data_IF_765267465756
#
_entry.id   IF_765267465756
#
_cell.length_a   1.000
_cell.length_b   1.000
_cell.length_c   1.000
_cell.angle_alpha   90.00
_cell.angle_beta   90.00
_cell.angle_gamma   90.00
#
_symmetry.space_group_name_H-M   'P 1'
#
loop_
_entity.id
_entity.type
_entity.pdbx_description
1 polymer ?
#
# COMPACT_ATOMS: atom_id res chain seq x y z
N UNK A 1 -65.35 -33.29 -10.18
CA UNK A 1 -64.95 -34.76 -10.30
C UNK A 1 -65.23 -34.95 -11.57
N UNK A 2 -64.78 -36.03 -12.13
CA UNK A 2 -64.74 -36.38 -13.83
C UNK A 2 -64.36 -35.12 -14.63
N UNK A 3 -63.34 -35.08 -15.46
CA UNK A 3 -62.76 -35.55 -16.65
C UNK A 3 -61.88 -35.01 -16.97
N UNK A 4 -60.66 -35.73 -17.67
CA UNK A 4 -60.03 -35.45 -18.66
C UNK A 4 -58.70 -35.72 -18.23
N UNK A 5 -58.41 -37.05 -17.64
CA UNK A 5 -57.09 -38.19 -17.23
C UNK A 5 -57.29 -38.24 -19.14
N UNK A 6 -56.01 -37.93 -19.69
CA UNK A 6 -55.13 -38.71 -21.22
C UNK A 6 -55.23 -37.32 -22.26
N UNK A 7 -53.99 -37.03 -22.24
CA UNK A 7 -53.05 -36.36 -23.07
C UNK A 7 -51.74 -35.92 -22.64
N UNK A 8 -50.82 -36.66 -22.31
CA UNK A 8 -49.31 -36.34 -22.72
C UNK A 8 -48.57 -37.26 -22.26
N UNK A 9 -48.87 -38.85 -22.76
CA UNK A 9 -47.77 -39.99 -22.93
C UNK A 9 -47.40 -39.75 -24.08
N UNK A 10 -45.81 -38.91 -24.17
CA UNK A 10 -45.02 -38.93 -25.36
C UNK A 10 -44.02 -38.29 -25.47
N UNK A 11 -43.06 -38.23 -24.50
CA UNK A 11 -41.80 -37.48 -24.68
C UNK A 11 -40.37 -37.57 -23.77
N UNK A 12 -40.56 -38.85 -22.79
CA UNK A 12 -39.69 -39.00 -21.60
C UNK A 12 -38.78 -40.57 -22.44
N UNK A 13 -38.31 -40.62 -22.87
CA UNK A 13 -37.68 -41.80 -23.05
C UNK A 13 -36.40 -41.19 -23.85
N UNK A 14 -35.20 -40.73 -23.35
CA UNK A 14 -34.21 -40.41 -23.71
C UNK A 14 -33.36 -41.65 -22.75
N UNK A 15 -32.23 -41.90 -23.81
CA UNK A 15 -31.20 -43.04 -23.11
C UNK A 15 -30.38 -42.53 -22.02
N UNK A 16 -30.62 -43.51 -20.39
CA UNK A 16 -29.96 -43.47 -19.53
C UNK A 16 -28.32 -43.75 -19.58
N UNK A 17 -27.48 -42.57 -19.74
CA UNK A 17 -25.57 -42.78 -20.08
C UNK A 17 -25.82 -42.64 -18.49
N UNK A 18 -25.19 -43.68 -17.87
CA UNK A 18 -24.53 -43.89 -16.72
C UNK A 18 -22.62 -43.20 -17.14
N UNK A 19 -23.00 -41.80 -16.71
CA UNK A 19 -21.39 -41.21 -16.95
C UNK A 19 -20.79 -42.28 -15.21
N UNK A 20 -19.70 -41.98 -15.50
CA UNK A 20 -19.03 -42.78 -14.16
C UNK A 20 -18.38 -41.47 -13.40
N UNK A 21 -18.88 -41.17 -12.32
CA UNK A 21 -18.50 -41.11 -11.40
C UNK A 21 -16.92 -40.44 -10.83
N UNK A 22 -16.10 -39.57 -11.63
CA UNK A 22 -15.04 -40.05 -11.22
C UNK A 22 -14.68 -39.45 -9.79
N UNK A 23 -14.39 -40.37 -9.19
CA UNK A 23 -13.76 -40.32 -7.34
C UNK A 23 -12.69 -39.24 -7.99
N UNK A 24 -13.11 -38.15 -7.22
CA UNK A 24 -11.92 -36.89 -7.14
C UNK A 24 -11.28 -37.66 -5.89
N UNK A 25 -10.21 -38.42 -5.63
CA UNK A 25 -9.43 -38.66 -4.26
C UNK A 25 -8.90 -37.00 -4.10
N UNK A 26 -9.66 -36.56 -3.41
CA UNK A 26 -8.93 -35.22 -2.90
C UNK A 26 -8.09 -36.49 -1.77
N UNK A 27 -6.76 -35.94 -1.87
CA UNK A 27 -5.74 -37.01 -1.37
C UNK A 27 -5.63 -35.18 -0.94
N UNK A 28 -5.96 -35.87 0.76
CA UNK A 28 -5.55 -34.36 1.95
C UNK A 28 -4.13 -34.33 2.01
N UNK A 29 -3.96 -33.68 1.14
CA UNK A 29 -1.97 -33.40 1.16
C UNK A 29 -2.21 -32.81 2.88
N UNK A 30 -1.26 -34.25 3.64
CA UNK A 30 -1.07 -33.28 4.79
C UNK A 30 0.23 -32.01 4.32
N UNK A 31 -0.30 -31.29 5.33
CA UNK A 31 0.84 -29.91 5.59
C UNK A 31 2.16 -29.99 5.43
N UNK A 32 2.71 -31.64 5.78
CA UNK A 32 3.98 -31.52 5.88
C UNK A 32 5.09 -32.02 4.19
N UNK A 33 3.85 -31.80 2.90
CA UNK A 33 4.50 -32.04 1.98
C UNK A 33 4.64 -30.42 0.93
N UNK A 34 4.77 -29.09 1.51
CA UNK A 34 4.83 -27.99 0.85
C UNK A 34 6.97 -27.88 0.77
N UNK A 35 7.17 -27.27 -0.16
CA UNK A 35 8.41 -26.76 -0.24
C UNK A 35 8.81 -25.96 0.59
N UNK A 36 9.89 -25.55 1.03
CA UNK A 36 10.38 -24.20 2.23
C UNK A 36 10.67 -23.38 1.26
N UNK A 37 11.13 -23.31 0.27
CA UNK A 37 11.58 -22.31 -0.32
C UNK A 37 11.48 -22.32 -1.84
N UNK A 38 11.14 -21.49 -3.11
CA UNK A 38 11.05 -22.01 -4.36
C UNK A 38 12.14 -20.32 -4.95
N UNK A 39 12.52 -20.87 -5.84
CA UNK A 39 13.66 -19.58 -6.29
C UNK A 39 12.78 -19.36 -7.80
N UNK A 40 12.33 -17.83 -8.05
CA UNK A 40 11.69 -17.06 -9.00
C UNK A 40 12.75 -15.87 -9.55
N UNK A 41 12.57 -16.11 -10.60
CA UNK A 41 12.69 -15.09 -12.03
C UNK A 41 11.94 -13.78 -11.59
N UNK A 42 12.90 -12.43 -11.26
CA UNK A 42 12.00 -11.49 -11.48
C UNK A 42 12.74 -10.54 -12.98
N UNK A 43 11.57 -9.41 -13.13
CA UNK A 43 12.17 -8.75 -14.44
C UNK A 43 13.42 -8.24 -14.20
N UNK A 44 13.82 -8.01 -15.69
CA UNK A 44 15.23 -6.94 -15.01
C UNK A 44 14.53 -5.89 -14.73
N UNK A 45 15.79 -5.06 -14.39
CA UNK A 45 15.42 -3.59 -13.99
C UNK A 45 15.95 -2.77 -15.24
N UNK A 46 15.43 -1.45 -15.35
CA UNK A 46 16.25 -0.54 -16.75
C UNK A 46 16.90 0.31 -14.80
N UNK A 47 18.48 0.73 -15.57
CA UNK A 47 19.53 1.17 -14.89
C UNK A 47 19.91 2.68 -15.42
N UNK A 48 20.33 3.70 -14.79
CA UNK A 48 20.48 5.11 -14.62
C UNK A 48 21.44 5.33 -14.06
N UNK A 49 23.05 5.32 -14.73
CA UNK A 49 23.87 5.50 -13.87
C UNK A 49 24.28 4.65 -12.81
N UNK A 50 23.98 3.52 -12.74
CA UNK A 50 24.22 2.06 -12.44
C UNK A 50 25.18 1.00 -13.66
N UNK A 51 26.29 0.08 -13.02
CA UNK A 51 26.74 -0.78 -14.05
C UNK A 51 26.02 -1.82 -13.83
N UNK A 52 25.93 -2.28 -12.48
CA UNK A 52 24.59 -3.21 -12.35
C UNK A 52 23.39 -2.82 -10.87
N UNK A 53 23.09 -3.77 -11.48
CA UNK A 53 20.99 -3.49 -10.74
C UNK A 53 20.99 -4.55 -9.52
N UNK A 54 20.01 -4.75 -9.10
CA UNK A 54 19.52 -5.66 -8.29
C UNK A 54 19.49 -6.83 -8.94
N UNK A 55 19.83 -8.40 -8.52
CA UNK A 55 19.85 -9.96 -8.80
C UNK A 55 18.51 -9.91 -9.92
N UNK A 56 18.34 -10.60 -10.83
CA UNK A 56 17.16 -11.17 -11.62
C UNK A 56 16.66 -12.91 -11.28
N UNK A 57 17.18 -13.29 -10.11
CA UNK A 57 16.75 -14.06 -9.36
C UNK A 57 16.66 -14.02 -7.85
N UNK A 58 15.35 -14.68 -7.12
CA UNK A 58 15.24 -14.44 -5.88
C UNK A 58 14.86 -15.83 -5.38
N UNK A 59 15.45 -16.04 -3.71
CA UNK A 59 14.47 -17.23 -2.89
C UNK A 59 13.21 -17.00 -2.36
N UNK A 60 12.28 -17.29 -2.25
CA UNK A 60 11.36 -16.93 -1.43
C UNK A 60 10.66 -18.25 -0.34
N UNK A 61 11.00 -18.19 0.46
CA UNK A 61 10.47 -18.71 1.52
C UNK A 61 9.18 -19.15 1.71
N UNK A 62 8.27 -20.29 2.55
CA UNK A 62 6.99 -20.48 1.92
C UNK A 62 6.46 -19.63 3.15
N UNK A 63 7.27 -19.11 4.71
CA UNK A 63 6.95 -18.25 5.46
C UNK A 63 6.95 -16.78 4.68
N UNK A 64 7.99 -16.30 4.35
CA UNK A 64 7.81 -15.06 3.83
C UNK A 64 6.35 -14.89 2.84
N UNK A 65 6.53 -16.08 2.31
CA UNK A 65 4.92 -15.82 1.11
C UNK A 65 3.71 -15.64 1.67
N UNK A 66 3.56 -16.64 3.00
CA UNK A 66 2.22 -16.87 3.64
C UNK A 66 2.35 -15.28 4.35
N UNK A 67 3.53 -14.45 4.85
CA UNK A 67 3.18 -13.37 5.27
C UNK A 67 2.68 -12.33 4.52
N UNK A 68 3.86 -12.01 3.43
CA UNK A 68 3.30 -11.24 2.08
C UNK A 68 2.11 -11.52 2.08
N UNK A 69 1.55 -12.61 1.10
CA UNK A 69 0.16 -12.89 0.93
C UNK A 69 -0.90 -12.16 2.02
N UNK A 70 -0.94 -12.62 3.32
CA UNK A 70 -1.51 -11.79 4.13
C UNK A 70 -1.62 -10.87 4.17
N UNK A 71 -0.64 -10.08 4.34
CA UNK A 71 -0.02 -8.63 4.61
C UNK A 71 -1.02 -7.94 3.43
N UNK A 72 -0.76 -8.03 2.45
CA UNK A 72 -0.97 -7.35 0.64
C UNK A 72 -3.21 -7.76 0.94
N UNK A 73 -3.37 -8.86 1.19
CA UNK A 73 -4.97 -8.86 1.51
C UNK A 73 -5.32 -8.19 2.76
N UNK A 74 -4.62 -8.07 3.49
CA UNK A 74 -5.15 -7.65 4.96
C UNK A 74 -5.89 -5.97 4.09
N UNK A 75 -4.53 -5.36 3.61
CA UNK A 75 -4.65 -4.02 2.99
C UNK A 75 -5.54 -4.03 1.69
N UNK A 76 -5.62 -4.84 1.04
CA UNK A 76 -6.88 -4.94 0.58
C UNK A 76 -8.29 -4.93 0.37
N UNK A 77 -8.07 -5.96 1.54
CA UNK A 77 -9.55 -5.89 2.07
C UNK A 77 -9.83 -4.43 3.26
N UNK A 78 -8.92 -3.78 4.06
CA UNK A 78 -9.14 -2.49 4.81
C UNK A 78 -9.36 -1.42 3.73
N UNK A 79 -8.69 -1.16 2.41
CA UNK A 79 -9.46 -0.29 1.67
C UNK A 79 -10.57 -0.56 0.82
N UNK A 80 -10.68 -1.34 0.62
CA UNK A 80 -12.46 -1.95 0.53
C UNK A 80 -13.59 -1.97 1.30
N UNK A 81 -13.17 -2.01 2.78
CA UNK A 81 -14.13 -1.57 4.08
C UNK A 81 -14.10 -0.01 3.65
N UNK A 82 -12.83 0.38 3.65
CA UNK A 82 -12.83 2.05 3.40
C UNK A 82 -13.84 2.60 2.54
N UNK A 83 -14.15 2.24 1.29
CA UNK A 83 -14.96 2.57 0.06
C UNK A 83 -16.35 2.24 0.67
N UNK A 84 -16.74 0.96 1.13
CA UNK A 84 -17.82 0.75 1.80
C UNK A 84 -18.56 1.84 2.73
N UNK A 85 -17.62 2.28 3.93
CA UNK A 85 -17.69 2.96 4.63
C UNK A 85 -17.87 4.20 4.79
N UNK A 86 -17.23 5.31 3.42
CA UNK A 86 -17.09 6.06 2.53
C UNK A 86 -18.35 6.47 1.99
N UNK A 87 -19.24 5.40 1.34
CA UNK A 87 -20.30 5.44 0.76
C UNK A 87 -21.53 5.39 1.41
N UNK A 88 -21.03 5.20 2.42
CA UNK A 88 -22.31 5.10 3.76
C UNK A 88 -22.31 6.20 4.70
N UNK A 89 -21.22 7.31 4.10
CA UNK A 89 -20.87 8.68 4.94
C UNK A 89 -20.38 8.47 6.38
N UNK A 90 -19.86 7.14 6.63
CA UNK A 90 -19.22 7.23 8.15
C UNK A 90 -18.00 7.67 8.14
N UNK A 91 -17.27 7.79 6.54
CA UNK A 91 -15.99 8.35 6.59
C UNK A 91 -16.54 9.64 5.55
N UNK A 92 -15.71 10.94 5.95
CA UNK A 92 -15.65 11.98 5.61
C UNK A 92 -14.44 12.76 4.74
N UNK A 93 -14.86 13.77 3.83
CA UNK A 93 -13.68 14.61 3.63
C UNK A 93 -12.72 13.73 2.54
N UNK A 94 -11.02 13.13 2.80
CA UNK A 94 -10.49 12.85 1.88
C UNK A 94 -10.53 11.30 1.92
N UNK A 95 -10.13 10.29 1.22
CA UNK A 95 -10.02 9.44 1.51
C UNK A 95 -9.46 8.79 0.03
N UNK A 96 -8.06 8.23 0.07
CA UNK A 96 -7.63 7.81 -1.05
C UNK A 96 -7.17 6.22 -0.93
N UNK A 97 -7.77 5.70 -1.86
CA UNK A 97 -7.20 3.93 -1.52
C UNK A 97 -6.42 3.55 -1.78
N UNK A 98 -5.43 2.56 -1.54
CA UNK A 98 -3.85 2.03 -1.84
C UNK A 98 -4.07 1.00 -2.87
N UNK A 99 -5.61 0.49 -2.90
CA UNK A 99 -5.54 -0.76 -3.52
C UNK A 99 -5.44 -1.13 -5.04
N UNK A 100 -4.66 -1.98 -5.54
CA UNK A 100 -3.96 -1.97 -7.08
C UNK A 100 -2.39 -2.08 -6.42
N UNK A 101 -1.66 -1.28 -5.59
CA UNK A 101 0.04 -0.93 -5.56
C UNK A 101 0.25 -1.22 -4.20
N UNK A 102 -0.08 -2.87 -3.47
CA UNK A 102 0.00 -3.66 -2.52
C UNK A 102 1.31 -3.83 -2.29
N UNK A 103 2.12 -4.55 -3.73
CA UNK A 103 3.26 -5.14 -3.93
C UNK A 103 4.16 -3.59 -3.29
N UNK A 104 3.89 -2.76 -3.64
CA UNK A 104 5.40 -1.62 -3.36
C UNK A 104 5.22 -1.40 -1.97
N UNK A 105 3.79 -1.21 -0.69
CA UNK A 105 4.38 -1.18 0.37
C UNK A 105 5.31 -2.34 1.12
N UNK A 106 4.50 -3.58 0.70
CA UNK A 106 4.63 -4.60 0.96
C UNK A 106 6.75 -5.24 0.79
N UNK A 107 6.63 -4.92 -0.32
CA UNK A 107 8.08 -5.44 -0.76
C UNK A 107 8.71 -4.38 -0.20
N UNK A 108 8.40 -3.26 0.50
CA UNK A 108 9.34 -1.92 0.69
C UNK A 108 9.63 -2.75 2.06
N UNK A 109 8.84 -2.51 2.90
CA UNK A 109 8.37 -3.28 4.33
C UNK A 109 9.91 -4.38 4.37
N UNK A 110 9.51 -5.32 3.49
CA UNK A 110 10.17 -6.68 3.29
C UNK A 110 11.99 -6.47 3.36
N UNK A 111 12.28 -5.53 2.79
CA UNK A 111 13.57 -5.12 2.59
C UNK A 111 14.34 -3.98 3.96
N UNK A 112 13.41 -3.48 4.63
CA UNK A 112 13.63 -2.37 5.27
C UNK A 112 14.03 -3.02 6.75
N UNK A 113 14.58 -2.25 7.59
CA UNK A 113 14.10 -2.39 8.85
C UNK A 113 13.08 -1.77 9.55
N UNK A 114 12.90 -2.23 10.49
CA UNK A 114 11.79 -1.41 11.75
C UNK A 114 12.58 -0.48 12.31
N UNK A 115 13.81 -0.27 12.48
CA UNK A 115 14.48 0.79 12.64
C UNK A 115 14.59 2.36 11.51
N UNK A 116 14.60 1.65 10.18
CA UNK A 116 14.72 2.49 9.28
C UNK A 116 13.25 2.90 8.90
N UNK A 117 13.55 4.18 8.89
CA UNK A 117 12.52 5.70 8.39
C UNK A 117 11.58 5.65 6.93
N UNK A 118 10.77 5.82 7.18
CA UNK A 118 9.63 6.16 5.68
C UNK A 118 8.65 7.18 5.91
N UNK A 119 8.37 7.63 4.80
CA UNK A 119 7.38 9.01 4.50
C UNK A 119 7.05 8.84 3.63
N UNK A 120 5.55 9.19 3.30
CA UNK A 120 4.91 9.46 1.59
C UNK A 120 3.47 10.30 2.04
N UNK A 121 3.15 10.50 1.04
CA UNK A 121 1.82 11.16 0.83
C UNK A 121 0.83 11.07 0.85
N UNK A 122 -0.45 11.22 0.98
CA UNK A 122 -1.68 10.67 2.01
C UNK A 122 -2.55 9.69 1.36
N UNK A 123 -1.97 9.17 0.32
CA UNK A 123 -2.29 7.40 0.03
C UNK A 123 -1.71 6.69 1.01
N UNK A 124 -1.76 6.74 1.86
CA UNK A 124 -1.05 6.02 3.13
C UNK A 124 -1.40 4.72 3.93
N UNK A 125 -2.44 4.33 4.12
CA UNK A 125 -3.34 3.14 4.67
C UNK A 125 -2.52 2.23 4.30
N UNK A 126 -1.79 1.58 3.58
CA UNK A 126 -0.82 0.15 3.03
C UNK A 126 0.27 0.84 4.16
N UNK A 127 1.08 1.72 3.98
CA UNK A 127 2.36 2.32 4.64
C UNK A 127 1.90 2.45 6.46
N UNK A 128 0.52 2.88 6.29
CA UNK A 128 0.61 2.95 8.21
C UNK A 128 0.26 1.57 8.71
N UNK A 129 -0.18 0.45 8.02
CA UNK A 129 -0.34 -0.83 8.33
C UNK A 129 0.71 -1.78 8.15
N UNK A 130 1.59 -1.73 7.26
CA UNK A 130 2.83 -1.78 7.37
C UNK A 130 4.22 -1.89 7.89
N UNK A 131 3.68 -0.40 8.49
CA UNK A 131 4.98 0.28 9.53
C UNK A 131 4.23 -0.17 11.35
N UNK A 132 3.18 -1.13 11.14
CA UNK A 132 2.61 -1.57 12.96
C UNK A 132 1.52 -0.69 13.17
N UNK A 133 0.83 -0.09 12.77
CA UNK A 133 -0.38 -0.14 13.14
C UNK A 133 -1.62 -0.41 12.77
N UNK A 134 -2.44 -1.23 13.70
CA UNK A 134 -3.16 -2.14 13.47
C UNK A 134 -4.51 -1.57 12.82
N UNK A 135 -5.35 -2.34 11.89
CA UNK A 135 -6.29 -2.19 11.19
C UNK A 135 -7.62 -1.45 11.87
N UNK A 136 -7.76 -1.84 12.82
CA UNK A 136 -8.65 -1.39 13.90
C UNK A 136 -8.69 -0.05 14.20
N UNK A 137 -7.35 0.19 14.53
CA UNK A 137 -7.04 2.56 14.65
C UNK A 137 -7.18 3.05 13.83
N UNK A 138 -6.68 2.08 12.37
CA UNK A 138 -6.80 3.02 10.97
C UNK A 138 -8.05 2.95 10.72
N UNK A 139 -8.94 2.37 10.41
CA UNK A 139 -10.50 2.24 10.56
C UNK A 139 -11.03 3.14 11.27
N UNK A 140 -10.76 3.41 12.79
CA UNK A 140 -11.05 4.43 13.50
C UNK A 140 -10.64 5.70 13.15
N UNK A 141 -9.87 6.32 13.08
CA UNK A 141 -8.70 7.17 12.56
C UNK A 141 -9.91 7.79 11.40
N UNK A 142 -10.06 7.13 10.49
CA UNK A 142 -10.77 7.00 8.72
C UNK A 142 -12.24 7.72 9.15
N UNK A 143 -13.22 6.70 10.56
CA UNK A 143 -14.27 7.44 10.68
C UNK A 143 -14.22 8.70 11.71
N UNK A 144 -12.87 8.77 11.93
CA UNK A 144 -12.94 10.11 12.95
C UNK A 144 -13.14 9.87 14.63
N UNK A 145 -12.95 8.74 15.21
CA UNK A 145 -13.12 8.08 16.17
C UNK A 145 -12.03 8.43 17.31
N UNK A 146 -12.02 8.34 18.93
CA UNK A 146 -10.94 8.53 19.75
C UNK A 146 -10.30 7.81 19.86
N UNK A 147 -10.70 6.68 19.63
CA UNK A 147 -9.71 5.10 19.05
C UNK A 147 -8.65 5.02 18.20
N UNK A 148 -8.88 6.23 17.11
CA UNK A 148 -8.03 6.38 15.86
C UNK A 148 -6.46 6.10 16.24
N UNK A 149 -5.27 6.48 15.71
CA UNK A 149 -4.09 6.32 15.53
C UNK A 149 -3.65 7.63 15.66
N UNK A 150 -4.95 8.60 15.37
CA UNK A 150 -4.42 10.16 15.74
C UNK A 150 -5.70 11.18 16.57
N UNK A 151 -6.52 9.88 17.41
CA UNK A 151 -7.32 10.44 17.99
C UNK A 151 -8.78 10.78 17.16
N UNK A 152 -8.83 10.64 16.00
CA UNK A 152 -9.35 11.35 15.02
C UNK A 152 -9.54 13.12 14.53
N UNK A 153 -8.09 13.27 14.78
CA UNK A 153 -7.33 14.63 14.45
C UNK A 153 -6.96 14.88 13.37
N UNK A 154 -6.65 13.54 12.43
CA UNK A 154 -5.85 13.89 11.19
C UNK A 154 -7.04 13.01 9.81
N UNK A 155 -7.55 12.13 10.22
CA UNK A 155 -8.66 11.40 9.30
C UNK A 155 -7.32 10.81 8.24
N UNK A 156 -7.75 10.12 7.19
CA UNK A 156 -7.13 9.78 5.88
C UNK A 156 -5.85 10.10 5.78
N UNK A 157 -5.21 11.14 5.73
CA UNK A 157 -4.35 11.69 5.09
C UNK A 157 -3.43 11.86 6.35
N UNK A 158 -3.60 11.93 7.73
CA UNK A 158 -2.37 12.34 8.56
C UNK A 158 -2.10 11.52 9.66
N UNK A 159 -1.78 10.11 9.45
CA UNK A 159 -1.44 8.88 10.01
C UNK A 159 0.11 8.94 10.51
N UNK A 160 0.36 8.94 11.90
CA UNK A 160 1.91 8.60 12.16
C UNK A 160 2.02 7.14 12.89
N UNK A 161 3.22 6.54 12.93
CA UNK A 161 3.71 5.51 13.51
C UNK A 161 5.03 5.60 13.67
N UNK A 162 5.38 4.82 14.40
CA UNK A 162 7.10 4.70 15.04
C UNK A 162 7.65 4.23 13.92
N UNK A 163 8.81 5.53 13.30
CA UNK A 163 9.41 5.39 12.30
C UNK A 163 8.88 5.69 11.09
N UNK A 164 7.46 6.04 10.73
CA UNK A 164 6.41 6.41 9.74
C UNK A 164 6.48 8.11 9.93
N UNK A 165 6.73 8.71 9.11
CA UNK A 165 6.64 10.06 9.25
C UNK A 165 5.23 10.63 8.11
N UNK A 166 4.64 9.99 8.40
CA UNK A 166 2.95 10.74 7.90
C UNK A 166 2.56 9.93 6.85
N UNK A 167 1.26 10.04 6.35
CA UNK A 167 0.43 10.36 5.10
C UNK A 167 0.51 11.96 5.39
N UNK A 168 1.47 12.88 3.74
CA UNK A 168 1.36 14.21 3.78
C UNK A 168 0.28 14.34 2.48
N UNK A 169 -0.45 15.95 2.90
CA UNK A 169 -1.58 16.35 2.18
C UNK A 169 -1.04 17.01 1.46
N UNK A 170 0.32 17.97 1.25
CA UNK A 170 0.55 18.92 0.24
C UNK A 170 1.64 18.42 -0.96
N UNK A 171 1.19 18.27 -1.96
CA UNK A 171 1.80 17.26 -3.02
C UNK A 171 3.64 17.65 -3.01
N UNK A 172 4.54 16.75 -2.50
CA UNK A 172 5.91 16.86 -3.11
C UNK A 172 6.29 17.44 -1.40
N UNK A 173 5.74 18.35 -0.08
CA UNK A 173 6.40 18.61 0.39
C UNK A 173 7.37 17.39 1.84
N UNK A 174 6.56 16.74 1.70
CA UNK A 174 6.95 14.86 2.38
C UNK A 174 8.79 14.75 1.83
N UNK A 175 9.08 15.64 0.62
CA UNK A 175 10.17 14.50 -0.03
C UNK A 175 11.31 15.26 0.63
N UNK A 176 11.42 16.76 0.67
CA UNK A 176 12.37 17.37 1.77
C UNK A 176 13.09 16.85 3.25
N UNK A 177 11.35 16.76 3.70
CA UNK A 177 11.33 15.99 5.13
C UNK A 177 11.40 14.42 5.47
N UNK A 178 11.89 13.98 3.94
CA UNK A 178 12.06 12.24 4.05
C UNK A 178 13.80 12.85 3.65
N UNK A 179 14.27 13.56 3.05
CA UNK A 179 16.07 13.80 3.01
C UNK A 179 16.51 14.40 4.37
N UNK A 180 15.56 15.48 5.60
CA UNK A 180 15.60 16.14 6.95
C UNK A 180 15.66 14.82 7.62
N UNK A 181 14.87 13.96 7.22
CA UNK A 181 15.23 12.60 8.36
C UNK A 181 16.33 11.69 7.66
N UNK A 182 16.73 11.38 6.53
CA UNK A 182 17.99 10.69 5.98
C UNK A 182 19.41 11.75 6.75
N UNK A 183 19.28 13.00 6.74
CA UNK A 183 20.13 13.38 7.55
C UNK A 183 20.37 13.52 8.70
N UNK A 184 19.02 13.12 10.23
CA UNK A 184 19.09 12.78 11.02
C UNK A 184 19.66 11.41 10.89
N UNK A 185 19.84 10.26 10.33
CA UNK A 185 20.31 9.19 10.04
C UNK A 185 21.89 9.23 9.85
N UNK A 186 22.54 10.02 9.13
CA UNK A 186 23.73 10.01 8.83
C UNK A 186 24.12 10.74 10.02
N UNK A 187 23.85 12.12 10.62
CA UNK A 187 23.90 12.64 11.55
C UNK A 187 24.23 11.86 13.18
N UNK A 188 23.45 11.12 12.99
CA UNK A 188 23.60 10.42 14.06
C UNK A 188 24.49 8.63 14.16
N UNK A 189 24.55 8.43 12.90
CA UNK A 189 25.69 7.16 12.30
C UNK A 189 25.38 6.43 12.93
N UNK A 190 23.54 6.12 12.87
CA UNK A 190 22.83 4.37 13.31
C UNK A 190 23.03 3.56 12.08
N UNK A 191 23.39 3.67 11.10
CA UNK A 191 23.49 2.97 9.93
C UNK A 191 21.64 2.80 9.47
N UNK A 192 20.91 3.83 9.75
CA UNK A 192 19.21 3.75 8.95
C UNK A 192 19.50 4.85 8.02
N UNK A 193 18.57 4.26 7.06
CA UNK A 193 18.07 4.94 6.22
C UNK A 193 16.50 5.40 6.07
N UNK A 194 16.52 6.29 4.91
CA UNK A 194 15.30 7.00 4.68
C UNK A 194 14.70 6.35 3.51
N UNK A 195 13.28 5.75 3.72
CA UNK A 195 12.37 5.56 2.47
C UNK A 195 11.67 6.78 2.26
N UNK A 196 11.41 7.34 1.07
CA UNK A 196 10.88 8.84 1.07
C UNK A 196 10.63 9.00 -0.48
N UNK A 197 8.81 8.85 -0.12
CA UNK A 197 8.22 8.08 -1.37
C UNK A 197 6.98 9.78 -1.58
N UNK A 198 6.84 9.67 -3.03
CA UNK A 198 6.51 10.77 -3.64
C UNK A 198 5.32 9.99 -5.00
N UNK A 199 4.35 10.44 -5.51
CA UNK A 199 3.98 10.12 -7.18
C UNK A 199 4.46 10.48 -8.47
N UNK A 200 3.95 9.81 -9.60
CA UNK A 200 4.02 10.18 -10.76
C UNK A 200 3.88 12.03 -11.16
N UNK A 201 2.78 12.66 -10.65
CA UNK A 201 2.00 13.80 -10.65
C UNK A 201 3.31 14.70 -9.34
N UNK A 202 3.70 14.43 -8.06
CA UNK A 202 4.58 14.93 -7.64
C UNK A 202 5.93 15.40 -8.34
N UNK A 203 6.67 14.41 -9.04
CA UNK A 203 7.99 14.67 -9.21
C UNK A 203 7.77 15.84 -10.35
N UNK A 204 7.00 16.56 -10.37
CA UNK A 204 7.40 17.77 -11.28
C UNK A 204 7.72 18.90 -10.38
N UNK A 205 7.37 18.81 -8.81
CA UNK A 205 7.56 19.88 -7.86
C UNK A 205 9.12 20.14 -7.73
N UNK A 206 9.11 21.51 -7.84
CA UNK A 206 10.63 21.96 -7.54
C UNK A 206 11.48 21.64 -6.50
N UNK A 207 10.36 21.56 -5.25
CA UNK A 207 11.41 21.13 -4.04
C UNK A 207 12.02 19.50 -3.84
N UNK A 208 11.48 19.22 -5.11
CA UNK A 208 11.92 17.66 -4.98
C UNK A 208 13.40 17.79 -5.73
N UNK A 209 13.83 18.58 -7.06
CA UNK A 209 14.82 18.81 -7.40
C UNK A 209 15.92 19.49 -6.54
N UNK A 210 15.21 20.80 -5.84
CA UNK A 210 16.54 21.37 -4.59
C UNK A 210 16.94 20.32 -3.83
N UNK A 211 15.66 19.14 -3.57
CA UNK A 211 15.98 18.06 -2.20
C UNK A 211 17.16 17.08 -2.89
N UNK A 212 16.84 16.78 -4.46
CA UNK A 212 17.81 15.87 -4.90
C UNK A 212 19.58 16.50 -4.88
N UNK A 213 19.61 17.46 -5.31
CA UNK A 213 20.85 18.35 -5.00
C UNK A 213 21.43 17.91 -3.69
N UNK A 214 20.54 18.66 -2.99
CA UNK A 214 21.17 18.48 -1.38
C UNK A 214 21.54 17.09 -0.89
N UNK A 215 20.63 16.32 -1.22
CA UNK A 215 20.71 14.56 -0.86
C UNK A 215 22.60 13.87 -1.45
N UNK A 216 22.22 14.71 -2.91
CA UNK A 216 23.71 14.36 -3.62
C UNK A 216 24.73 14.82 -3.06
N UNK A 217 24.75 15.97 -2.82
CA UNK A 217 26.00 17.03 -1.99
C UNK A 217 26.57 16.12 -0.88
N UNK A 218 25.26 16.04 0.07
CA UNK A 218 25.26 15.64 1.31
C UNK A 218 25.68 14.00 1.47
N UNK A 219 25.83 13.65 0.35
CA UNK A 219 25.54 11.81 0.28
C UNK A 219 24.93 11.51 1.37
N UNK A 220 23.54 12.22 1.43
CA UNK A 220 22.52 11.25 2.37
C UNK A 220 21.95 9.54 2.37
N UNK A 221 21.41 9.13 3.13
CA UNK A 221 20.96 7.95 3.12
C UNK A 221 19.72 7.68 2.83
N UNK A 222 19.50 8.56 1.65
CA UNK A 222 18.08 8.79 1.06
C UNK A 222 17.53 8.02 0.10
N UNK A 223 16.56 6.90 0.12
CA UNK A 223 15.85 6.21 -1.16
C UNK A 223 15.05 7.13 -1.34
N UNK A 224 15.08 7.81 -2.59
CA UNK A 224 13.83 8.27 -3.18
C UNK A 224 13.03 7.63 -4.22
N UNK A 225 11.48 7.18 -4.01
CA UNK A 225 10.72 6.35 -4.68
C UNK A 225 9.50 7.06 -5.69
N UNK A 226 9.62 6.65 -6.97
CA UNK A 226 8.32 7.62 -7.49
C UNK A 226 7.68 6.40 -7.88
N UNK A 227 6.46 6.67 -7.40
CA UNK A 227 4.70 5.48 -7.51
C UNK A 227 4.23 6.04 -8.07
N UNK A 228 5.08 5.38 -9.14
CA UNK A 228 4.07 5.85 -11.08
C UNK A 228 2.94 5.01 -11.09
N UNK A 229 1.73 5.20 -10.39
CA UNK A 229 0.52 4.95 -10.79
C UNK A 229 -0.54 5.50 -12.30
N UNK A 230 0.73 6.29 -13.63
CA UNK A 230 0.90 7.00 -14.38
C UNK A 230 -0.59 7.85 -14.51
N UNK A 231 -1.11 8.64 -13.09
CA UNK A 231 -2.57 9.51 -13.28
C UNK A 231 -1.84 10.40 -12.02
N UNK A 232 -1.90 11.50 -12.82
CA UNK A 232 -1.58 12.86 -11.25
C UNK A 232 -3.02 13.28 -10.99
N UNK A 233 -3.60 12.79 -10.19
CA UNK A 233 -5.01 12.80 -10.23
C UNK A 233 -5.95 12.76 -11.40
N UNK A 234 -5.98 13.39 -12.28
CA UNK A 234 -6.24 12.86 -13.84
C UNK A 234 -5.68 13.69 -15.08
N UNK A 235 -4.44 13.68 -14.53
CA UNK A 235 -3.87 14.44 -15.57
C UNK A 235 -2.43 12.83 -15.63
N UNK A 236 -2.22 12.32 -16.74
CA UNK A 236 -1.62 11.03 -17.53
C UNK A 236 -0.39 11.56 -17.69
N UNK A 237 0.78 10.75 -17.12
CA UNK A 237 2.14 10.95 -17.37
C UNK A 237 2.61 11.88 -18.73
N UNK A 238 2.34 11.75 -19.45
CA UNK A 238 2.59 11.45 -21.13
C UNK A 238 2.05 13.43 -20.88
N UNK A 239 1.28 13.50 -20.20
CA UNK A 239 0.53 15.20 -20.04
C UNK A 239 0.88 15.82 -19.32
N UNK A 240 2.04 15.62 -18.19
CA UNK A 240 1.86 15.97 -16.86
C UNK A 240 3.72 16.10 -17.12
N UNK A 241 4.10 15.38 -17.03
CA UNK A 241 5.84 15.12 -17.61
C UNK A 241 6.95 15.55 -19.37
N UNK A 242 7.29 15.80 -19.28
CA UNK A 242 8.33 16.09 -20.36
C UNK A 242 9.15 14.87 -20.90
N UNK A 243 9.21 14.38 -20.01
CA UNK A 243 9.69 12.77 -19.54
C UNK A 243 9.19 12.12 -18.83
N UNK A 244 8.80 11.12 -19.18
CA UNK A 244 8.22 10.19 -18.33
C UNK A 244 9.38 8.67 -17.61
N UNK A 245 10.36 8.91 -18.10
CA UNK A 245 11.23 8.31 -17.14
C UNK A 245 11.65 8.84 -15.82
N UNK A 246 10.78 8.50 -14.73
CA UNK A 246 10.93 8.93 -13.46
C UNK A 246 12.54 8.85 -12.91
N UNK A 247 12.27 7.50 -13.00
CA UNK A 247 14.03 6.65 -12.21
C UNK A 247 15.15 7.66 -13.11
N UNK A 248 15.24 8.70 -13.64
CA UNK A 248 15.98 9.45 -14.62
C UNK A 248 15.84 10.98 -13.70
N UNK A 249 14.77 11.26 -13.39
CA UNK A 249 14.70 12.42 -12.82
C UNK A 249 16.10 13.50 -11.93
N UNK A 250 16.22 12.08 -11.34
CA UNK A 250 17.66 12.57 -10.14
C UNK A 250 18.62 13.06 -10.89
N UNK A 251 18.82 12.98 -12.43
CA UNK A 251 19.99 13.59 -13.34
C UNK A 251 21.20 12.76 -12.49
N UNK A 252 22.01 13.72 -11.94
CA UNK A 252 23.51 12.83 -11.00
C UNK A 252 23.06 11.88 -10.12
N UNK A 253 21.97 11.38 -9.75
CA UNK A 253 21.60 11.08 -8.89
C UNK A 253 21.25 9.30 -9.33
N UNK A 254 22.04 7.69 -9.25
CA UNK A 254 21.76 6.66 -9.54
C UNK A 254 20.09 6.66 -9.15
N UNK A 255 19.96 5.55 -10.56
CA UNK A 255 17.81 4.65 -10.59
C UNK A 255 17.89 4.03 -11.26
N UNK A 256 17.09 3.47 -10.81
CA UNK A 256 16.65 2.14 -11.35
C UNK A 256 14.81 1.95 -11.51
N UNK A 257 14.28 1.72 -12.31
CA UNK A 257 12.78 1.48 -12.75
C UNK A 257 12.89 -0.31 -12.33
N UNK A 258 11.66 -0.16 -11.58
CA UNK A 258 11.07 -1.24 -10.98
C UNK A 258 9.70 -1.80 -11.18
N UNK A 259 9.33 -3.05 -11.89
CA UNK A 259 7.49 -3.56 -11.67
C UNK A 259 6.83 -3.64 -10.29
N UNK A 260 6.36 -2.17 -9.78
CA UNK A 260 6.06 -2.57 -8.86
C UNK A 260 4.26 -3.19 -8.32
N UNK A 261 4.06 -4.10 -9.56
CA UNK A 261 2.92 -4.84 -9.08
C UNK A 261 3.45 -5.97 -8.73
N UNK A 262 4.49 -6.75 -8.75
CA UNK A 262 5.72 -7.68 -8.16
C UNK A 262 5.98 -7.51 -7.09
N UNK A 263 6.25 -8.04 -5.86
CA UNK A 263 6.14 -7.94 -5.07
C UNK A 263 7.51 -8.51 -4.22
N UNK A 264 8.40 -9.31 -5.27
CA UNK A 264 9.41 -9.89 -4.84
C UNK A 264 10.62 -9.12 -6.07
N UNK A 265 10.09 -8.31 -6.70
CA UNK A 265 10.80 -7.35 -7.97
C UNK A 265 11.35 -6.20 -7.14
N UNK A 266 10.08 -5.77 -5.94
CA UNK A 266 9.84 -4.31 -5.39
C UNK A 266 11.37 -4.84 -4.34
N UNK A 267 10.97 -6.21 -3.84
CA UNK A 267 11.99 -6.27 -2.64
C UNK A 267 13.25 -6.27 -2.94
N UNK A 268 13.68 -6.89 -3.99
CA UNK A 268 15.19 -7.14 -4.04
C UNK A 268 15.40 -5.75 -5.01
N UNK A 269 14.59 -4.96 -5.38
CA UNK A 269 15.25 -3.61 -5.50
C UNK A 269 15.60 -2.76 -4.58
N UNK A 270 14.24 -2.66 -3.58
CA UNK A 270 14.25 -2.15 -2.05
C UNK A 270 15.75 -2.09 -1.30
N UNK A 271 15.95 -3.44 -0.98
CA UNK A 271 17.28 -4.11 -0.55
C UNK A 271 17.96 -3.38 -1.61
N UNK A 272 18.45 -3.51 -2.16
CA UNK A 272 20.12 -2.92 -3.12
C UNK A 272 19.75 -2.00 -2.97
N UNK A 273 18.75 -0.77 -3.18
CA UNK A 273 18.74 0.44 -2.54
C UNK A 273 19.06 1.02 -1.08
N UNK A 274 18.87 0.05 -0.38
CA UNK A 274 18.98 0.50 0.84
C UNK A 274 20.28 0.11 1.25
N UNK A 275 20.98 -1.05 0.92
CA UNK A 275 22.77 -1.11 0.96
C UNK A 275 23.48 -0.12 -0.40
N UNK A 276 22.86 0.55 -1.03
CA UNK A 276 23.57 1.21 -1.70
C UNK A 276 23.34 2.52 -0.57
N UNK A 277 22.72 2.83 0.14
CA UNK A 277 22.43 3.62 1.08
C UNK A 277 23.63 3.83 2.28
N UNK A 278 23.18 2.84 2.66
CA UNK A 278 24.12 2.30 4.13
C UNK A 278 25.54 2.06 3.52
N UNK A 279 25.98 1.86 2.45
CA UNK A 279 27.56 2.07 1.83
C UNK A 279 27.92 3.21 1.93
N UNK A 280 27.00 4.30 1.92
CA UNK A 280 27.42 5.97 2.15
C UNK A 280 27.80 6.23 0.64
N UNK A 281 27.24 5.61 -0.38
CA UNK A 281 27.45 5.91 -1.60
C UNK A 281 26.41 7.11 -1.81
N UNK A 282 25.42 7.37 -1.06
CA UNK A 282 24.55 8.54 -1.09
C UNK A 282 23.05 8.32 -1.25
N UNK A 283 22.12 9.12 -1.86
CA UNK A 283 20.86 8.99 -2.48
C UNK A 283 20.78 8.36 -3.41
N UNK A 284 19.45 7.36 -4.13
CA UNK A 284 19.11 6.77 -4.77
C UNK A 284 18.00 6.66 -5.63
N UNK A 285 17.38 6.98 -6.67
CA UNK A 285 15.96 6.87 -7.25
C UNK A 285 15.53 5.94 -7.49
N UNK A 286 14.40 5.56 -7.01
CA UNK A 286 13.91 3.96 -7.62
C UNK A 286 12.14 4.45 -8.18
N UNK A 287 11.80 3.71 -9.53
CA UNK A 287 10.83 4.43 -9.70
C UNK A 287 9.93 2.72 -9.82
N UNK A 288 9.02 2.95 -8.98
CA UNK A 288 7.81 1.94 -8.64
C UNK A 288 6.63 1.90 -9.84
N UNK A 289 6.54 1.00 -10.68
CA UNK A 289 5.66 1.13 -11.82
C UNK A 289 4.52 0.98 -11.68
N UNK A 290 3.59 0.90 -11.10
CA UNK A 290 2.29 0.41 -10.16
C UNK A 290 0.99 0.93 -10.74
N UNK A 291 -0.14 0.68 -10.44
CA UNK A 291 -1.39 1.06 -10.39
C UNK A 291 -2.72 0.97 -9.29
N UNK A 292 -3.28 2.35 -9.53
CA UNK A 292 -4.35 2.25 -8.47
C UNK A 292 -5.09 2.06 -9.31
N UNK A 293 -6.64 1.06 -8.65
CA UNK A 293 -7.73 0.68 -8.87
C UNK A 293 -8.85 1.36 -8.78
N UNK A 294 -8.96 2.40 -8.00
CA UNK A 294 -9.75 3.51 -7.49
C UNK A 294 -9.20 4.39 -8.26
N UNK A 295 -10.50 5.71 -8.45
CA UNK A 295 -9.92 7.14 -9.06
C UNK A 295 -8.94 7.96 -8.03
N UNK A 296 -8.73 8.99 -8.07
CA UNK A 296 -7.91 9.64 -7.46
C UNK A 296 -8.16 9.46 -5.78
N UNK A 297 -9.04 10.03 -5.49
CA UNK A 297 -9.88 9.98 -4.23
C UNK A 297 -11.57 9.35 -4.08
N UNK A 298 -12.06 9.21 -2.90
CA UNK A 298 -13.22 8.73 -2.77
C UNK A 298 -14.41 9.57 -3.70
N UNK A 299 -14.22 10.80 -4.33
CA UNK A 299 -14.63 11.97 -5.09
C UNK A 299 -14.33 11.83 -6.53
N UNK A 300 -13.58 11.48 -6.94
CA UNK A 300 -13.39 10.97 -8.11
C UNK A 300 -13.73 9.54 -8.43
N UNK A 301 -14.94 9.53 -9.68
CA UNK A 301 -15.15 8.13 -10.24
C UNK A 301 -14.21 7.18 -10.90
N UNK A 302 -12.66 7.98 -11.62
CA UNK A 302 -11.47 7.50 -12.06
C UNK A 302 -11.52 7.01 -13.53
N UNK A 303 -13.28 7.23 -14.55
CA UNK A 303 -13.25 7.25 -15.67
C UNK A 303 -13.51 8.26 -16.87
N UNK A 304 -13.08 9.23 -16.10
CA UNK A 304 -13.11 10.46 -17.27
C UNK A 304 -11.50 10.54 -18.11
N UNK A 305 -10.65 10.07 -17.32
CA UNK A 305 -9.36 10.19 -17.79
C UNK A 305 -8.63 8.95 -18.11
N UNK A 306 -9.65 8.04 -18.30
CA UNK A 306 -8.85 6.22 -18.65
C UNK A 306 -10.38 5.73 -18.62
N UNK A 307 -9.80 4.28 -19.35
CA UNK A 307 -11.05 3.56 -19.62
C UNK A 307 -11.20 2.65 -18.70
N UNK A 308 -12.35 2.07 -18.46
CA UNK A 308 -12.79 1.01 -17.69
C UNK A 308 -12.02 -0.61 -17.95
N UNK A 309 -11.80 -0.72 -18.94
CA UNK A 309 -11.21 -1.86 -19.79
C UNK A 309 -9.80 -1.88 -19.65
N UNK A 310 -9.19 -0.66 -19.65
CA UNK A 310 -7.15 -0.31 -18.62
C UNK A 310 -7.38 -0.90 -17.34
N UNK A 311 -8.38 -0.48 -16.45
CA UNK A 311 -8.17 -1.01 -14.82
C UNK A 311 -8.31 -2.41 -15.02
N UNK A 312 -9.47 -3.01 -15.45
CA UNK A 312 -9.52 -4.39 -15.76
C UNK A 312 -8.25 -5.64 -16.30
N UNK A 313 -8.18 -4.64 -17.07
CA UNK A 313 -6.52 -5.71 -18.01
C UNK A 313 -5.82 -4.99 -16.94
N UNK A 314 -5.18 -4.43 -16.36
CA UNK A 314 -4.30 -4.25 -14.88
C UNK A 314 -4.35 -5.19 -14.04
N UNK A 315 -5.63 -5.05 -13.61
CA UNK A 315 -6.49 -6.43 -12.52
C UNK A 315 -6.27 -7.85 -12.92
N UNK A 316 -6.48 -8.18 -14.04
CA UNK A 316 -6.93 -9.55 -14.40
C UNK A 316 -5.45 -10.12 -14.94
N UNK A 317 -4.42 -9.45 -15.78
CA UNK A 317 -2.82 -9.91 -15.87
C UNK A 317 -1.83 -9.09 -14.57
N UNK A 318 -2.00 -8.47 -13.85
CA UNK A 318 -1.19 -7.98 -13.30
C UNK A 318 -1.51 -7.30 -11.69
N UNK A 319 -2.56 -7.90 -11.01
CA UNK A 319 -2.92 -7.87 -9.83
C UNK A 319 -1.81 -8.73 -9.10
N UNK A 320 -1.31 -7.70 -7.76
CA UNK A 320 -0.45 -8.12 -6.91
C UNK A 320 -0.29 -9.30 -6.29
N UNK A 321 -1.44 -9.27 -5.84
CA UNK A 321 -1.93 -10.85 -4.76
C UNK A 321 -2.34 -12.00 -5.59
N UNK A 322 -3.07 -11.97 -6.92
CA UNK A 322 -3.46 -12.91 -7.65
C UNK A 322 -1.62 -13.00 -8.37
N UNK A 323 -0.26 -12.61 -8.78
CA UNK A 323 0.83 -12.91 -8.95
C UNK A 323 1.50 -13.94 -7.80
N UNK A 324 1.34 -13.08 -6.79
CA UNK A 324 2.16 -13.85 -5.33
C UNK A 324 1.50 -15.28 -4.90
N UNK A 325 -0.19 -15.48 -5.58
CA UNK A 325 -0.88 -16.44 -4.93
C UNK A 325 -0.46 -17.52 -6.18
N UNK A 326 -0.46 -17.49 -7.17
CA UNK A 326 0.09 -17.80 -8.67
C UNK A 326 0.97 -18.65 -8.30
N UNK A 327 2.39 -18.02 -8.39
CA UNK A 327 3.83 -18.06 -7.36
C UNK A 327 3.70 -19.16 -6.96
N UNK A 328 3.48 -18.63 -5.41
CA UNK A 328 3.21 -20.06 -4.33
C UNK A 328 2.53 -20.96 -4.77
N UNK A 329 1.47 -20.87 -5.70
CA UNK A 329 0.56 -22.47 -5.46
C UNK A 329 1.20 -23.35 -7.09
N UNK A 330 1.79 -22.71 -7.72
CA UNK A 330 2.80 -23.21 -8.64
C UNK A 330 3.98 -23.91 -8.32
N UNK A 331 4.09 -23.26 -7.58
CA UNK A 331 6.03 -23.83 -6.75
C UNK A 331 5.47 -24.87 -5.30
N UNK A 332 4.18 -25.39 -5.34
CA UNK A 332 4.01 -25.89 -4.01
C UNK A 332 4.58 -24.99 -2.36
N UNK A 333 4.28 -24.07 -2.58
CA UNK A 333 4.83 -22.98 -1.14
C UNK A 333 3.73 -23.29 -0.70
N UNK A 334 2.75 -23.19 -1.03
CA UNK A 334 1.01 -23.00 -0.43
C UNK A 334 0.55 -23.76 -1.17
N UNK A 335 -0.88 -24.50 -0.56
CA UNK A 335 -1.93 -24.70 -1.27
C UNK A 335 -2.85 -23.67 -1.74
N UNK A 336 -3.88 -23.75 -2.58
CA UNK A 336 -5.02 -22.57 -2.85
C UNK A 336 -5.90 -22.60 -1.36
N UNK A 337 -6.28 -23.94 -0.97
CA UNK A 337 -6.96 -24.29 0.55
C UNK A 337 -6.40 -22.93 1.61
N UNK A 338 -5.41 -23.33 1.68
CA UNK A 338 -4.26 -22.21 3.00
C UNK A 338 -4.28 -21.22 2.88
N UNK A 339 -4.49 -20.80 1.29
CA UNK A 339 -4.75 -19.32 0.99
C UNK A 339 -6.13 -18.60 1.01
N UNK A 340 -6.90 -19.60 0.79
CA UNK A 340 -8.31 -19.18 1.52
C UNK A 340 -8.50 -18.94 2.66
N UNK A 341 -8.23 -20.37 3.52
CA UNK A 341 -8.51 -19.81 4.85
C UNK A 341 -7.78 -18.45 5.76
N UNK A 342 -6.41 -17.98 4.86
CA UNK A 342 -6.08 -16.51 5.19
C UNK A 342 -6.69 -15.38 5.03
N UNK A 343 -7.69 -15.51 3.67
CA UNK A 343 -8.70 -15.07 2.70
C UNK A 343 -9.48 -14.40 3.91
N UNK A 344 -10.08 -15.77 4.48
CA UNK A 344 -11.53 -15.98 5.54
C UNK A 344 -11.10 -15.03 7.09
N UNK A 345 -9.90 -15.51 7.21
CA UNK A 345 -9.36 -14.98 8.41
C UNK A 345 -9.18 -13.76 8.77
N UNK A 346 -8.50 -13.16 7.24
CA UNK A 346 -8.13 -11.74 7.32
C UNK A 346 -9.64 -10.87 6.81
N UNK A 347 -11.21 -11.42 6.31
CA UNK A 347 -12.87 -11.09 6.33
C UNK A 347 -12.27 -11.02 7.46
N UNK A 348 -13.00 -11.56 8.49
CA UNK A 348 -13.13 -11.68 9.99
C UNK A 348 -12.12 -10.00 10.38
N UNK A 349 -11.23 -10.53 10.48
CA UNK A 349 -10.44 -9.15 11.06
C UNK A 349 -10.94 -7.98 10.68
N UNK A 350 -11.09 -7.60 9.29
CA UNK A 350 -11.47 -6.65 9.00
C UNK A 350 -12.77 -6.10 9.13
N UNK A 351 -13.90 -6.61 9.10
CA UNK A 351 -15.81 -7.16 9.66
C UNK A 351 -15.30 -6.49 11.10
N UNK A 352 -14.69 -7.29 11.98
CA UNK A 352 -14.55 -6.71 13.19
C UNK A 352 -13.64 -5.00 13.78
N UNK A 353 -12.78 -5.07 12.89
CA UNK A 353 -12.01 -3.75 13.00
C UNK A 353 -13.69 -2.76 12.29
N UNK A 354 -14.16 -3.00 11.56
CA UNK A 354 -15.14 -1.99 11.02
C UNK A 354 -16.15 -1.55 12.42
N UNK A 355 -16.45 -2.88 12.47
CA UNK A 355 -17.41 -2.93 13.72
C UNK A 355 -17.21 -1.72 15.16
N UNK A 356 -16.01 -1.80 15.36
CA UNK A 356 -15.30 -1.19 16.22
C UNK A 356 -15.34 -0.04 16.33
N UNK A 357 -14.14 0.77 14.59
CA UNK A 357 -14.79 1.91 14.10
C UNK A 357 -16.22 2.81 13.76
N UNK A 358 -17.05 2.05 14.19
CA UNK A 358 -18.36 2.16 13.88
C UNK A 358 -19.17 2.59 15.20
N UNK A 359 -18.79 1.61 16.03
CA UNK A 359 -18.86 1.85 17.68
C UNK A 359 -18.90 2.69 18.34
N UNK A 360 -17.23 2.57 18.31
CA UNK A 360 -16.41 3.81 19.24
C UNK A 360 -16.76 5.05 19.09
N UNK A 361 -16.37 5.82 20.49
CA UNK A 361 -17.05 6.80 20.19
C UNK A 361 -16.18 8.24 19.56
N UNK A 362 -16.84 9.40 18.91
CA UNK A 362 -16.54 10.43 18.52
C UNK A 362 -15.31 11.49 20.18
N UNK A 363 -14.45 11.90 19.73
CA UNK A 363 -13.66 12.32 20.80
C UNK A 363 -14.15 13.79 21.32
N UNK A 364 -14.06 13.48 23.02
CA UNK A 364 -14.55 14.68 23.78
C UNK A 364 -14.24 16.05 23.19
N UNK A 365 -16.05 17.03 23.54
CA UNK A 365 -15.61 18.21 22.68
C UNK A 365 -14.28 19.22 23.43
N UNK A 366 -14.00 18.87 24.37
CA UNK A 366 -13.44 19.33 25.88
C UNK A 366 -12.09 19.30 25.27
N UNK A 367 -11.29 18.29 24.40
CA UNK A 367 -10.33 17.83 23.78
C UNK A 367 -9.73 18.42 22.65
N UNK A 368 -10.68 19.47 22.15
CA UNK A 368 -10.25 19.96 20.83
C UNK A 368 -9.06 20.23 20.65
N UNK A 369 -9.19 21.60 21.60
CA UNK A 369 -7.46 22.36 21.97
C UNK A 369 -6.23 21.64 21.90
N UNK A 370 -6.34 20.08 22.12
CA UNK A 370 -5.32 19.22 22.68
C UNK A 370 -4.37 19.37 21.76
N UNK A 371 -3.04 18.70 22.08
CA UNK A 371 -1.59 18.83 21.36
C UNK A 371 -1.25 20.09 20.36
N UNK A 372 -1.25 21.29 20.79
CA UNK A 372 -0.99 22.49 19.82
C UNK A 372 0.50 22.19 20.56
N UNK A 373 0.79 22.30 21.24
CA UNK A 373 2.40 22.45 21.78
C UNK A 373 3.05 21.20 22.30
N UNK A 374 3.75 21.17 22.10
CA UNK A 374 4.79 19.51 22.97
C UNK A 374 5.52 20.35 23.86
N UNK A 375 5.24 19.88 25.33
CA UNK A 375 5.93 19.75 26.53
C UNK A 375 5.74 21.06 26.83
N UNK A 376 4.74 21.52 26.57
CA UNK A 376 4.24 23.42 27.05
C UNK A 376 3.69 23.03 28.20
N UNK A 377 3.31 24.18 29.40
CA UNK A 377 2.08 24.11 30.20
C UNK A 377 0.30 24.51 29.70
N UNK A 378 -0.15 23.83 30.19
CA UNK A 378 -1.55 24.12 29.81
C UNK A 378 -1.85 25.65 29.14
N UNK A 379 -3.14 25.62 28.45
CA UNK A 379 -2.94 27.35 27.88
C UNK A 379 -4.40 27.11 27.44
N UNK A 380 -4.95 28.22 26.82
CA UNK A 380 -6.36 28.24 27.10
C UNK A 380 -6.32 29.10 25.13
N UNK A 381 -7.16 28.64 24.41
CA UNK A 381 -7.38 28.56 22.75
C UNK A 381 -8.71 29.04 22.84
N UNK A 382 -8.58 30.20 22.05
CA UNK A 382 -10.12 31.11 21.54
C UNK A 382 -10.72 30.19 20.41
N UNK A 383 -12.20 29.85 20.52
CA UNK A 383 -13.27 28.84 20.15
C UNK A 383 -13.76 30.48 18.90
N UNK A 384 -14.72 29.80 17.82
CA UNK A 384 -15.43 30.65 16.82
C UNK A 384 -16.18 32.25 17.42
N UNK A 385 -15.84 32.78 19.01
CA UNK A 385 -16.00 33.80 19.33
C UNK A 385 -14.65 33.74 20.81
N UNK A 386 -14.94 35.47 21.12
CA UNK A 386 -14.56 35.31 22.52
C UNK A 386 -14.39 34.54 23.42
N UNK A 387 -15.84 34.14 23.74
CA UNK A 387 -16.60 33.90 25.09
C UNK A 387 -16.28 32.17 25.39
N UNK A 388 -15.81 31.60 24.14
CA UNK A 388 -15.70 30.07 23.79
C UNK A 388 -13.80 29.93 24.15
N UNK A 389 -13.72 29.04 24.93
CA UNK A 389 -12.58 28.91 25.26
C UNK A 389 -12.12 27.39 25.29
N UNK A 390 -11.40 26.79 25.13
CA UNK A 390 -10.85 25.36 24.82
C UNK A 390 -9.48 24.96 25.86
N UNK A 391 -9.16 24.43 26.45
CA UNK A 391 -8.32 24.31 27.30
C UNK A 391 -7.40 22.91 26.03
N UNK A 392 -5.99 23.68 26.09
CA UNK A 392 -5.06 23.22 25.57
C UNK A 392 -4.05 22.25 26.22
N UNK A 393 -3.37 20.96 26.66
CA UNK A 393 -2.70 20.32 26.96
C UNK A 393 -1.67 19.66 25.97
N UNK A 394 -0.27 19.31 25.96
CA UNK A 394 0.42 18.81 25.61
C UNK A 394 0.07 17.30 25.17
#
# INVERSE_FOLDING_TARGET
MRKMLAALSRLLQGPAASRPVARVVVTSRNYADFANEAIFEIKKYELHRLEEGPPTTTVLTREQGLQYYKTMQTIRRMELKADQLYKQKIIRGFCHLYDGQEACCVGLEAAINRTDHLITAYRAHGFTYTRGIPVREILAELTGRIGGCAKGKGGSMHMYAKNFYGGNGIVGAQVPLGAGIALACKYFGKDEICVTLYGDGAANQGQIFETFNMAALWKLPCIFICENNRYGMGTSVERAAASTDYYKRGDFIPGLRVDGMDVLAVREASKFAADHCRAGKGPIVMELQTYRYHGHSMSDPGISYRTREEIQEVRSKSDPITLLKDRMVNNNLASVEELKEIDVEVRKQIEEAAQFATTDPEPPLEELGNHIYNKEPPFEVRGPNQWIRYKSVG
#
